data_IF_685455807443
#
_entry.id   IF_685455807443
#
_cell.length_a   1.000
_cell.length_b   1.000
_cell.length_c   1.000
_cell.angle_alpha   90.00
_cell.angle_beta   90.00
_cell.angle_gamma   90.00
#
_symmetry.space_group_name_H-M   'P 1'
#
loop_
_entity.id
_entity.type
_entity.pdbx_description
1 polymer ?
#
# COMPACT_ATOMS: atom_id res chain seq x y z
N UNK A 1 20.26 2.25 15.65
CA UNK A 1 20.71 3.88 15.64
C UNK A 1 19.30 4.07 14.99
N UNK A 2 18.73 5.91 15.36
CA UNK A 2 18.12 6.27 14.69
C UNK A 2 18.07 7.08 13.52
N UNK A 3 17.77 6.82 11.76
CA UNK A 3 18.12 7.48 11.08
C UNK A 3 17.03 8.46 11.11
N UNK A 4 16.94 9.54 10.42
CA UNK A 4 15.59 10.48 9.94
C UNK A 4 16.68 11.24 8.45
N UNK A 5 15.35 10.96 7.65
CA UNK A 5 15.34 11.25 6.12
C UNK A 5 14.27 12.35 5.91
N UNK A 6 14.60 13.74 5.74
CA UNK A 6 13.49 14.66 4.92
C UNK A 6 13.72 14.52 3.33
N UNK A 7 13.03 14.91 2.87
CA UNK A 7 12.89 15.25 1.03
C UNK A 7 12.01 16.12 1.49
N UNK A 8 12.36 17.38 1.06
CA UNK A 8 11.30 18.72 0.20
C UNK A 8 11.53 18.88 -1.29
N UNK A 9 10.10 18.77 -1.46
CA UNK A 9 9.99 19.31 -2.81
C UNK A 9 8.97 20.13 -3.19
N UNK A 10 9.03 20.73 -4.53
CA UNK A 10 7.52 21.79 -4.62
C UNK A 10 6.93 21.27 -5.37
N UNK A 11 5.48 21.52 -4.62
CA UNK A 11 3.86 21.34 -5.18
C UNK A 11 3.96 21.85 -6.65
N UNK A 12 3.49 20.70 -7.45
CA UNK A 12 3.30 21.74 -9.08
C UNK A 12 1.74 22.39 -9.44
N UNK A 13 1.14 22.31 -8.27
CA UNK A 13 0.06 23.43 -8.73
C UNK A 13 -0.05 24.47 -7.29
N UNK A 14 0.39 24.64 -6.52
CA UNK A 14 0.06 25.98 -5.27
C UNK A 14 1.65 26.15 -5.36
N UNK A 15 3.05 25.48 -5.28
CA UNK A 15 4.09 26.02 -5.20
C UNK A 15 4.80 25.99 -3.78
N UNK A 16 3.69 25.26 -3.17
CA UNK A 16 4.11 25.38 -1.55
C UNK A 16 5.25 24.50 -1.39
N UNK A 17 5.96 24.08 -0.27
CA UNK A 17 7.13 22.98 -0.10
C UNK A 17 6.45 21.93 0.78
N UNK A 18 6.17 20.80 -0.13
CA UNK A 18 6.10 19.84 0.87
C UNK A 18 7.14 18.79 1.54
N UNK A 19 6.97 18.21 2.17
CA UNK A 19 7.46 17.26 3.41
C UNK A 19 7.26 16.21 2.84
N UNK A 20 8.65 14.91 2.84
CA UNK A 20 8.37 13.61 2.76
C UNK A 20 9.33 13.25 4.28
N UNK A 21 9.15 12.80 5.35
CA UNK A 21 9.53 12.45 6.46
C UNK A 21 9.70 11.03 6.96
N UNK A 22 10.87 10.71 6.52
CA UNK A 22 11.34 9.00 7.25
C UNK A 22 11.64 8.86 8.51
N UNK A 23 11.56 7.99 9.64
CA UNK A 23 12.03 7.81 10.66
C UNK A 23 12.62 5.68 10.29
N UNK A 24 13.53 5.67 10.28
CA UNK A 24 14.51 4.24 9.94
C UNK A 24 14.55 3.99 11.96
N UNK A 25 14.09 2.80 12.37
CA UNK A 25 14.65 2.33 13.84
C UNK A 25 14.68 0.80 13.47
N UNK A 26 15.57 -0.01 12.66
CA UNK A 26 15.93 -0.82 12.33
C UNK A 26 15.19 -1.95 11.65
N UNK A 27 15.06 -2.78 11.08
CA UNK A 27 14.46 -3.22 10.30
C UNK A 27 13.71 -4.39 10.90
N UNK A 28 12.65 -3.94 11.66
CA UNK A 28 11.42 -5.11 12.38
C UNK A 28 10.15 -4.32 11.06
N UNK A 29 9.73 -5.36 10.47
CA UNK A 29 8.55 -5.54 10.10
C UNK A 29 7.57 -5.97 11.48
N UNK A 30 6.48 -5.07 11.52
CA UNK A 30 5.55 -4.84 12.71
C UNK A 30 3.98 -5.66 12.46
N UNK A 31 3.94 -5.70 11.10
CA UNK A 31 2.41 -6.70 10.43
C UNK A 31 2.58 -6.52 9.35
N UNK A 32 2.42 -7.93 8.89
CA UNK A 32 1.96 -8.33 7.09
C UNK A 32 0.28 -8.48 7.41
N UNK A 33 -0.05 -8.08 6.00
CA UNK A 33 -1.44 -8.31 5.76
C UNK A 33 -1.21 -9.57 4.42
N UNK A 34 -2.66 -9.94 4.55
CA UNK A 34 -2.71 -10.92 3.13
C UNK A 34 -2.67 -10.18 1.89
N UNK A 35 -3.39 -9.14 1.84
CA UNK A 35 -3.13 -8.19 0.54
C UNK A 35 -1.79 -7.54 0.52
N UNK A 36 -0.86 -8.27 1.08
CA UNK A 36 0.25 -7.36 1.01
C UNK A 36 0.41 -5.79 1.34
N UNK A 37 -0.08 -5.22 2.22
CA UNK A 37 0.09 -4.47 3.12
C UNK A 37 0.94 -4.85 4.73
N UNK A 38 1.74 -3.74 4.70
CA UNK A 38 2.66 -4.03 5.62
C UNK A 38 3.36 -2.68 6.67
N UNK A 39 3.36 -2.94 7.83
CA UNK A 39 3.74 -2.00 8.80
C UNK A 39 5.01 -2.13 8.93
N UNK A 40 6.39 -1.42 8.63
CA UNK A 40 7.81 -1.55 8.79
C UNK A 40 7.68 -0.48 10.00
N UNK A 41 9.02 -0.91 10.51
CA UNK A 41 9.47 -0.14 11.38
C UNK A 41 10.00 1.08 10.78
N UNK A 42 10.01 1.20 9.70
CA UNK A 42 9.92 2.64 8.75
C UNK A 42 9.23 3.45 8.84
N UNK A 43 8.89 4.47 10.46
CA UNK A 43 7.61 5.17 10.28
C UNK A 43 8.08 5.85 9.24
N UNK A 44 7.59 6.54 8.38
CA UNK A 44 7.20 7.54 7.52
C UNK A 44 6.27 8.37 8.11
N UNK A 45 6.43 9.63 9.04
CA UNK A 45 6.24 10.57 9.82
C UNK A 45 4.91 10.68 9.01
N UNK A 46 5.25 11.42 7.50
CA UNK A 46 4.60 11.33 6.54
C UNK A 46 3.33 10.39 5.88
N UNK A 47 3.66 9.36 5.94
CA UNK A 47 2.53 8.20 5.40
C UNK A 47 3.32 7.30 4.85
N UNK A 48 2.26 5.98 4.63
CA UNK A 48 3.19 4.76 4.02
C UNK A 48 3.44 4.95 2.80
N UNK A 49 5.23 4.00 2.65
CA UNK A 49 6.09 4.34 1.59
C UNK A 49 6.23 3.07 0.77
N UNK A 50 4.98 2.95 -0.01
CA UNK A 50 5.56 1.95 -1.59
C UNK A 50 5.09 2.43 -2.63
N UNK A 51 5.93 2.92 -3.37
CA UNK A 51 5.98 3.11 -5.13
C UNK A 51 5.23 4.29 -5.35
N UNK A 52 5.88 5.65 -6.56
CA UNK A 52 5.27 6.31 -7.04
C UNK A 52 4.34 7.10 -6.92
N UNK A 53 4.49 7.34 -5.68
CA UNK A 53 4.23 8.47 -4.74
C UNK A 53 2.96 9.32 -4.62
N UNK A 54 1.93 8.87 -5.54
CA UNK A 54 0.60 9.86 -5.59
C UNK A 54 0.34 10.67 -3.88
N UNK A 55 0.55 11.76 -3.47
CA UNK A 55 0.39 12.05 -2.36
C UNK A 55 -0.40 13.51 -2.53
N UNK A 56 -1.50 13.85 -1.35
CA UNK A 56 -2.19 15.31 -1.36
C UNK A 56 -1.53 16.35 -0.82
N UNK A 57 -1.65 17.10 -1.71
CA UNK A 57 -0.79 18.91 -0.69
C UNK A 57 -1.87 19.15 -0.16
N UNK A 58 -1.62 19.22 1.46
CA UNK A 58 -2.32 19.95 2.45
C UNK A 58 -2.48 21.40 2.50
N UNK A 59 -2.03 22.01 1.39
CA UNK A 59 -2.58 23.51 1.25
C UNK A 59 -3.86 23.44 0.12
N UNK A 60 -3.08 23.18 -1.19
CA UNK A 60 -4.35 23.10 -2.59
C UNK A 60 -5.04 22.04 -2.57
N UNK A 61 -5.18 20.75 -1.39
CA UNK A 61 -6.04 19.63 -1.86
C UNK A 61 -5.49 18.92 -3.37
N UNK A 62 -4.61 19.50 -4.24
CA UNK A 62 -4.50 18.87 -5.17
C UNK A 62 -2.84 17.84 -5.17
N UNK A 63 -3.62 16.56 -5.87
CA UNK A 63 -2.77 14.86 -5.98
C UNK A 63 -1.47 15.11 -6.59
N UNK A 64 -0.62 15.20 -6.64
CA UNK A 64 0.88 15.08 -7.29
C UNK A 64 1.74 13.63 -6.76
N UNK A 65 2.65 13.57 -8.32
CA UNK A 65 3.22 12.75 -7.70
C UNK A 65 4.54 12.90 -7.39
N UNK A 66 4.91 12.96 -6.31
CA UNK A 66 5.80 13.47 -5.61
C UNK A 66 7.36 12.94 -5.85
N UNK A 67 7.39 11.88 -6.58
CA UNK A 67 8.61 11.33 -7.48
C UNK A 67 9.10 12.44 -8.28
N UNK A 68 8.03 13.09 -8.83
CA UNK A 68 8.10 14.29 -10.07
C UNK A 68 7.68 15.64 -9.64
N UNK A 69 8.28 15.99 -8.43
CA UNK A 69 7.93 17.25 -8.07
C UNK A 69 9.48 17.53 -8.24
N UNK A 70 9.68 18.91 -8.32
CA UNK A 70 10.83 19.42 -8.60
C UNK A 70 11.22 19.78 -7.23
N UNK A 71 12.69 19.08 -7.03
CA UNK A 71 13.41 18.72 -5.31
C UNK A 71 13.84 19.98 -5.28
N UNK A 72 13.79 20.34 -3.90
CA UNK A 72 14.64 21.58 -2.81
C UNK A 72 15.56 21.37 -2.07
N UNK A 73 15.24 20.57 -1.13
CA UNK A 73 16.50 20.23 -0.35
C UNK A 73 16.30 18.49 0.18
N UNK A 74 17.58 17.79 0.44
CA UNK A 74 17.33 16.60 1.40
C UNK A 74 18.30 16.75 2.48
N UNK A 75 17.98 16.17 3.43
CA UNK A 75 18.35 16.06 4.74
C UNK A 75 18.49 14.67 5.44
N UNK A 76 19.92 14.38 5.61
CA UNK A 76 19.90 12.80 6.61
C UNK A 76 20.34 12.94 8.25
N UNK A 77 20.03 13.14 8.65
CA UNK A 77 20.71 13.64 10.37
C UNK A 77 20.66 12.26 11.39
N UNK A 78 21.57 11.66 11.88
CA UNK A 78 21.85 10.59 12.66
C UNK A 78 21.55 10.63 14.14
N UNK A 79 21.50 12.30 14.75
CA UNK A 79 21.30 12.47 16.31
C UNK A 79 20.69 14.10 16.11
N UNK A 80 20.25 14.29 16.83
CA UNK A 80 19.38 15.71 17.39
C UNK A 80 18.67 16.60 16.02
N UNK A 81 17.24 16.58 16.29
CA UNK A 81 16.47 17.39 15.47
C UNK A 81 16.26 18.65 16.29
N UNK A 82 17.17 19.75 15.45
CA UNK A 82 16.95 20.87 14.93
C UNK A 82 15.75 20.33 14.16
N UNK A 83 14.66 21.19 14.27
CA UNK A 83 13.65 21.28 13.48
C UNK A 83 13.47 21.74 11.87
N UNK A 84 14.09 21.53 11.02
CA UNK A 84 14.72 22.51 9.89
C UNK A 84 13.55 22.92 9.35
N UNK A 85 12.27 22.93 9.53
CA UNK A 85 11.39 22.79 8.72
C UNK A 85 10.63 23.59 8.64
N UNK A 86 10.42 24.85 9.44
CA UNK A 86 9.33 25.64 9.51
C UNK A 86 8.59 26.22 8.67
N UNK A 87 9.17 25.70 7.23
CA UNK A 87 8.26 26.86 5.87
C UNK A 87 8.47 25.40 5.22
N UNK A 88 8.10 24.22 5.74
CA UNK A 88 7.28 23.08 4.35
C UNK A 88 6.09 22.30 5.22
N UNK A 89 5.94 21.90 5.06
CA UNK A 89 4.24 21.06 5.46
C UNK A 89 4.46 19.08 4.86
N UNK A 90 3.97 18.78 5.74
CA UNK A 90 4.35 17.06 5.54
C UNK A 90 3.30 17.10 4.46
N UNK A 91 2.81 16.28 3.48
CA UNK A 91 1.93 15.94 2.61
C UNK A 91 0.78 14.65 3.47
N UNK A 92 -0.08 15.24 2.94
CA UNK A 92 -1.21 14.38 3.49
C UNK A 92 -1.32 13.10 2.49
N UNK A 93 -2.11 11.77 2.89
CA UNK A 93 -2.35 10.44 2.24
C UNK A 93 -3.11 10.52 1.70
N UNK A 94 -3.52 10.61 0.23
CA UNK A 94 -4.60 10.34 -0.45
C UNK A 94 -5.57 8.98 -0.09
N UNK A 95 -6.56 8.96 -0.15
CA UNK A 95 -8.13 8.21 0.59
C UNK A 95 -8.61 7.43 -0.82
N UNK A 96 -9.19 6.96 -0.59
CA UNK A 96 -9.89 5.91 -1.45
C UNK A 96 -10.31 6.46 -2.50
N UNK A 97 -11.41 7.68 -2.45
CA UNK A 97 -12.07 8.10 -3.56
C UNK A 97 -10.77 9.06 -4.41
N UNK A 98 -9.75 9.66 -3.84
CA UNK A 98 -8.39 10.29 -4.13
C UNK A 98 -8.18 9.32 -4.87
N UNK A 99 -7.37 7.84 -5.01
CA UNK A 99 -6.59 7.09 -5.98
C UNK A 99 -8.34 6.89 -7.17
N UNK A 100 -8.98 6.38 -6.96
CA UNK A 100 -10.40 6.15 -8.05
C UNK A 100 -10.35 7.75 -9.13
N UNK A 101 -10.41 8.64 -8.10
CA UNK A 101 -10.33 9.97 -9.13
C UNK A 101 -9.29 10.05 -9.90
N UNK A 102 -7.87 9.52 -9.72
CA UNK A 102 -7.10 9.63 -10.47
C UNK A 102 -6.88 8.67 -11.05
N UNK A 103 -7.44 7.21 -11.33
CA UNK A 103 -7.32 6.40 -12.07
C UNK A 103 -8.51 6.63 -13.28
N UNK A 104 -9.74 7.46 -12.98
CA UNK A 104 -10.36 8.10 -14.04
C UNK A 104 -9.96 9.15 -14.63
N UNK A 105 -8.82 9.60 -14.19
CA UNK A 105 -8.51 11.01 -14.70
C UNK A 105 -7.75 10.71 -16.44
N UNK A 106 -6.85 9.77 -16.65
CA UNK A 106 -6.54 9.17 -17.99
C UNK A 106 -5.23 9.72 -17.73
N UNK A 107 -4.44 10.06 -17.11
CA UNK A 107 -3.39 10.58 -16.71
C UNK A 107 -2.00 9.89 -16.49
N UNK A 108 -2.74 8.40 -15.88
CA UNK A 108 -1.68 7.64 -15.51
C UNK A 108 -0.75 6.31 -16.72
N UNK A 109 0.03 6.48 -16.65
CA UNK A 109 0.62 5.69 -17.54
C UNK A 109 0.22 3.79 -17.61
N UNK A 110 0.59 3.22 -17.53
CA UNK A 110 0.22 1.31 -17.63
C UNK A 110 1.04 0.78 -16.37
N UNK A 111 2.47 1.31 -16.17
CA UNK A 111 3.39 1.14 -15.15
C UNK A 111 2.70 1.60 -13.69
N UNK A 112 2.12 2.60 -13.86
CA UNK A 112 1.80 3.14 -12.45
C UNK A 112 0.02 2.88 -12.08
N UNK A 113 -0.49 2.44 -13.23
CA UNK A 113 -1.82 1.92 -13.34
C UNK A 113 -2.08 0.89 -12.00
N UNK A 114 -1.22 -0.47 -12.32
CA UNK A 114 -1.17 -1.33 -10.95
C UNK A 114 -0.94 -1.10 -10.29
N UNK A 115 -0.06 -0.03 -9.75
CA UNK A 115 0.61 -0.14 -8.30
C UNK A 115 -0.38 0.95 -7.94
N UNK A 116 -1.17 2.08 -8.77
CA UNK A 116 -2.19 2.90 -7.78
C UNK A 116 -3.31 2.08 -7.34
N UNK A 117 -3.95 0.88 -8.75
CA UNK A 117 -5.03 0.25 -7.90
C UNK A 117 -4.85 -0.71 -6.90
N UNK A 118 -3.07 -0.71 -6.70
CA UNK A 118 -2.85 -1.81 -5.54
C UNK A 118 -3.13 -1.27 -3.91
N UNK A 119 -2.42 0.33 -4.42
CA UNK A 119 -2.46 1.43 -3.09
C UNK A 119 -4.35 2.06 -2.38
N UNK A 120 -5.02 2.07 -4.22
CA UNK A 120 -6.10 2.20 -3.62
C UNK A 120 -6.67 1.07 -3.08
N UNK A 121 -6.40 -0.52 -3.59
CA UNK A 121 -7.38 -1.62 -2.63
C UNK A 121 -6.80 -1.48 -1.19
N UNK A 122 -5.15 -1.11 -0.96
CA UNK A 122 -5.19 -0.95 0.38
C UNK A 122 -5.76 -0.22 0.94
N UNK A 123 -6.22 1.06 0.68
CA UNK A 123 -7.07 2.13 1.28
C UNK A 123 -8.32 1.50 1.62
N UNK A 124 -8.89 1.23 0.56
CA UNK A 124 -10.31 0.51 1.10
C UNK A 124 -10.48 -0.36 1.90
N UNK A 125 -9.43 -1.32 2.26
CA UNK A 125 -8.91 -2.34 3.22
C UNK A 125 -8.89 -1.65 4.83
N UNK A 126 -8.21 -0.37 4.83
CA UNK A 126 -8.03 0.28 6.09
C UNK A 126 -9.07 0.35 7.08
N UNK A 127 -10.18 0.72 6.80
CA UNK A 127 -11.27 0.52 7.08
C UNK A 127 -11.40 -0.71 8.39
N UNK A 128 -11.05 -1.95 7.08
CA UNK A 128 -11.17 -3.09 7.57
C UNK A 128 -10.12 -3.89 8.50
N UNK A 129 -9.26 -3.33 8.27
CA UNK A 129 -8.05 -4.22 9.04
C UNK A 129 -8.18 -3.75 10.34
N UNK A 130 -8.66 -3.33 10.95
CA UNK A 130 -8.61 -2.55 12.87
C UNK A 130 -9.71 -3.06 13.58
N UNK A 131 -11.10 -3.89 13.04
CA UNK A 131 -12.45 -3.71 13.49
C UNK A 131 -12.43 -4.98 13.35
N UNK A 132 -13.60 -5.31 14.44
CA UNK A 132 -14.25 -6.77 14.10
C UNK A 132 -15.91 -5.87 13.20
N UNK A 133 -15.67 -4.85 12.22
CA UNK A 133 -16.53 -4.48 11.36
C UNK A 133 -16.95 -4.97 10.26
N UNK A 134 -17.75 -5.99 9.88
CA UNK A 134 -18.11 -6.28 8.61
C UNK A 134 -18.72 -5.25 8.08
N UNK A 135 -17.37 -4.19 7.37
CA UNK A 135 -18.15 -3.31 6.37
C UNK A 135 -18.12 -4.06 4.78
N UNK A 136 -19.22 -3.99 4.03
CA UNK A 136 -18.84 -4.56 2.68
C UNK A 136 -18.19 -3.39 2.01
N UNK A 137 -17.56 -4.31 0.95
CA UNK A 137 -16.74 -3.53 -0.24
C UNK A 137 -18.31 -2.53 -1.09
N UNK A 138 -17.97 -1.13 -1.68
CA UNK A 138 -18.60 -0.49 -2.52
C UNK A 138 -18.21 -1.15 -4.10
N UNK A 139 -19.35 -0.23 -4.38
CA UNK A 139 -19.21 -0.58 -6.10
C UNK A 139 -17.60 -0.35 -6.73
N UNK A 140 -16.96 0.76 -6.86
CA UNK A 140 -15.53 1.00 -7.39
C UNK A 140 -14.50 -0.28 -6.54
N UNK A 141 -14.91 -0.33 -5.44
CA UNK A 141 -13.50 -0.85 -4.80
C UNK A 141 -13.49 -2.55 -5.13
N UNK A 142 -14.97 -2.94 -5.68
CA UNK A 142 -15.64 -4.29 -6.30
C UNK A 142 -14.62 -4.27 -7.86
N UNK A 143 -15.10 -2.72 -8.46
CA UNK A 143 -14.90 -2.74 -10.11
C UNK A 143 -13.06 -2.51 -9.96
N UNK A 144 -12.06 -1.49 -8.71
CA UNK A 144 -10.98 -1.69 -8.93
C UNK A 144 -9.95 -3.14 -8.67
N UNK A 145 -10.45 -3.87 -7.84
CA UNK A 145 -10.15 -5.11 -7.56
C UNK A 145 -10.43 -6.11 -9.05
N UNK A 146 -11.50 -6.23 -9.85
CA UNK A 146 -11.53 -6.78 -10.84
C UNK A 146 -10.50 -6.21 -11.95
N UNK A 147 -10.63 -5.15 -12.06
CA UNK A 147 -9.32 -4.61 -13.06
C UNK A 147 -8.27 -5.39 -12.47
N UNK A 148 -7.38 -4.99 -11.42
CA UNK A 148 -6.56 -5.58 -10.79
C UNK A 148 -6.41 -6.86 -11.30
N UNK A 149 -7.22 -7.66 -11.04
CA UNK A 149 -6.64 -9.01 -10.99
C UNK A 149 -6.87 -9.29 -12.56
N UNK A 150 -7.01 -8.81 -12.87
CA UNK A 150 -6.86 -8.46 -14.64
C UNK A 150 -5.53 -8.41 -15.41
N UNK A 151 -4.97 -7.65 -14.59
CA UNK A 151 -3.79 -6.96 -14.62
C UNK A 151 -2.65 -8.34 -14.32
N UNK A 152 -3.07 -8.93 -13.34
CA UNK A 152 -1.82 -9.59 -12.53
C UNK A 152 -1.07 -10.92 -13.54
N UNK A 153 0.19 -11.21 -13.70
CA UNK A 153 0.69 -11.90 -14.56
C UNK A 153 0.35 -13.50 -13.21
N UNK A 154 0.07 -14.61 -13.13
CA UNK A 154 -0.22 -15.58 -12.60
C UNK A 154 1.36 -16.42 -12.60
N UNK A 155 1.70 -16.13 -14.02
CA UNK A 155 3.29 -16.85 -13.88
C UNK A 155 3.98 -16.54 -12.86
N UNK A 156 4.18 -15.25 -12.15
CA UNK A 156 4.77 -14.73 -11.38
C UNK A 156 4.37 -15.07 -10.21
N UNK A 157 5.38 -15.80 -9.07
CA UNK A 157 4.78 -16.75 -8.04
C UNK A 157 3.89 -15.50 -6.85
N UNK A 158 4.76 -14.53 -6.97
CA UNK A 158 3.80 -13.59 -6.20
C UNK A 158 2.69 -12.72 -6.22
N UNK A 159 2.75 -12.40 -8.25
CA UNK A 159 1.26 -12.14 -8.50
C UNK A 159 0.42 -12.90 -7.83
N UNK A 160 0.66 -14.26 -8.51
CA UNK A 160 -0.42 -15.23 -8.16
C UNK A 160 -0.67 -15.21 -7.05
N UNK A 161 -0.26 -14.89 -5.78
CA UNK A 161 -1.12 -15.37 -4.14
C UNK A 161 -1.57 -13.54 -4.38
N UNK A 162 -1.03 -12.24 -4.94
CA UNK A 162 -2.12 -11.56 -4.92
C UNK A 162 -3.04 -11.63 -5.59
N UNK A 163 -3.66 -11.88 -6.61
CA UNK A 163 -4.66 -12.59 -7.30
C UNK A 163 -5.53 -13.69 -6.82
N UNK A 164 -4.90 -14.83 -5.87
CA UNK A 164 -5.78 -15.45 -5.31
C UNK A 164 -6.48 -14.50 -3.95
N UNK A 165 -5.76 -14.11 -3.08
CA UNK A 165 -6.61 -12.75 -2.29
C UNK A 165 -7.14 -11.78 -3.01
N UNK A 166 -7.32 -11.14 -4.24
CA UNK A 166 -7.85 -10.29 -4.51
C UNK A 166 -9.30 -11.38 -4.86
N UNK A 167 -9.20 -12.14 -5.75
CA UNK A 167 -10.58 -13.17 -5.71
C UNK A 167 -10.99 -13.96 -4.27
N UNK A 168 -10.35 -14.22 -3.28
CA UNK A 168 -11.08 -14.07 -2.18
C UNK A 168 -11.90 -13.54 -1.59
N UNK A 169 -11.13 -12.10 -1.25
CA UNK A 169 -12.12 -10.85 -1.11
C UNK A 169 -13.23 -10.26 -1.80
N UNK A 170 -13.16 -10.65 -3.09
CA UNK A 170 -14.11 -11.09 -3.56
C UNK A 170 -15.62 -11.56 -3.84
N UNK A 171 -15.32 -12.71 -2.73
CA UNK A 171 -16.20 -13.95 -2.34
C UNK A 171 -16.33 -14.82 -3.59
N UNK A 172 -14.78 -15.12 -4.78
CA UNK A 172 -14.79 -15.94 -5.89
C UNK A 172 -13.79 -17.03 -5.44
N UNK A 173 -14.48 -17.88 -3.98
CA UNK A 173 -13.43 -18.74 -3.40
C UNK A 173 -13.16 -19.55 -4.26
N UNK A 174 -13.88 -20.34 -5.37
CA UNK A 174 -13.71 -21.29 -6.37
C UNK A 174 -12.22 -21.10 -6.97
N UNK A 175 -12.66 -20.18 -7.43
CA UNK A 175 -11.54 -19.44 -8.75
C UNK A 175 -10.00 -19.13 -7.53
N UNK A 176 -10.12 -18.31 -6.48
CA UNK A 176 -9.28 -18.27 -5.53
C UNK A 176 -8.65 -19.92 -4.85
N UNK A 177 -9.28 -21.22 -4.95
CA UNK A 177 -9.33 -22.05 -4.20
C UNK A 177 -8.27 -22.70 -5.84
N UNK A 178 -8.68 -22.82 -6.75
CA UNK A 178 -7.86 -22.99 -8.38
C UNK A 178 -6.39 -22.77 -8.24
N UNK A 179 -5.84 -21.52 -8.13
CA UNK A 179 -5.00 -20.59 -8.09
C UNK A 179 -4.08 -21.19 -7.21
N UNK A 180 -4.72 -21.32 -5.99
CA UNK A 180 -4.05 -21.87 -4.46
C UNK A 180 -3.34 -22.79 -4.81
N UNK A 181 -4.08 -24.19 -5.30
CA UNK A 181 -4.12 -25.39 -5.41
C UNK A 181 -2.13 -25.75 -6.07
N UNK A 182 -2.24 -24.88 -6.56
CA UNK A 182 -0.67 -25.28 -6.99
C UNK A 182 0.35 -25.31 -6.65
N UNK A 183 1.56 -26.01 -6.54
CA UNK A 183 2.80 -25.75 -5.90
C UNK A 183 3.23 -24.42 -6.38
N UNK A 184 3.94 -23.49 -5.11
CA UNK A 184 4.68 -22.91 -5.23
C UNK A 184 6.29 -23.12 -5.17
N UNK A 185 6.96 -22.79 -6.17
CA UNK A 185 8.27 -23.04 -6.35
C UNK A 185 9.33 -22.71 -4.75
N UNK A 186 8.40 -21.86 -4.36
CA UNK A 186 9.20 -21.11 -2.70
C UNK A 186 8.77 -21.39 -1.57
N UNK A 187 9.46 -22.49 -1.18
CA UNK A 187 9.04 -23.07 0.58
C UNK A 187 9.15 -21.38 1.44
N UNK A 188 9.45 -20.54 2.02
CA UNK A 188 8.92 -19.45 2.64
C UNK A 188 7.61 -19.21 2.67
N UNK A 189 6.70 -19.51 1.38
CA UNK A 189 5.64 -19.32 1.02
C UNK A 189 4.48 -19.96 1.62
N UNK A 190 4.72 -20.94 1.81
CA UNK A 190 4.15 -22.25 1.96
C UNK A 190 3.27 -21.86 3.25
N UNK A 191 3.81 -21.24 4.23
CA UNK A 191 3.27 -20.66 5.07
C UNK A 191 1.89 -19.70 4.98
N UNK A 192 1.96 -18.60 3.91
CA UNK A 192 1.47 -17.59 3.85
C UNK A 192 0.20 -17.96 2.93
N UNK A 193 0.53 -18.93 1.99
CA UNK A 193 -0.29 -20.34 1.50
C UNK A 193 -1.04 -21.20 2.22
N UNK A 194 -0.73 -21.69 3.02
CA UNK A 194 -1.47 -22.94 4.07
C UNK A 194 -2.52 -21.77 4.81
N UNK A 195 -1.97 -20.78 5.07
CA UNK A 195 -2.82 -19.76 6.20
C UNK A 195 -3.60 -18.86 5.19
N UNK A 196 -4.05 -18.39 3.62
CA UNK A 196 -4.99 -18.23 2.95
C UNK A 196 -5.79 -19.01 2.53
N UNK A 197 -5.31 -20.35 2.60
CA UNK A 197 -6.02 -21.50 2.08
C UNK A 197 -7.45 -21.73 2.88
N UNK A 198 -6.93 -21.65 4.48
CA UNK A 198 -7.91 -21.77 5.74
C UNK A 198 -8.43 -20.49 5.55
N UNK A 199 -8.53 -19.66 5.34
CA UNK A 199 -9.31 -18.07 5.15
C UNK A 199 -10.30 -18.87 3.93
N UNK A 200 -10.20 -18.98 2.63
CA UNK A 200 -10.91 -19.86 1.59
C UNK A 200 -11.92 -20.54 2.19
N UNK A 201 -11.62 -21.70 2.35
CA UNK A 201 -12.33 -22.58 3.55
C UNK A 201 -13.38 -22.11 4.18
N UNK A 202 -12.94 -21.03 5.00
CA UNK A 202 -13.97 -20.54 5.69
C UNK A 202 -14.93 -19.38 4.92
N UNK A 203 -14.51 -19.62 3.77
CA UNK A 203 -15.11 -18.54 2.89
C UNK A 203 -15.39 -17.00 3.37
N UNK A 204 -13.98 -16.80 4.46
CA UNK A 204 -13.66 -15.60 5.15
C UNK A 204 -13.17 -14.73 3.87
N UNK A 205 -13.68 -13.59 3.76
CA UNK A 205 -13.70 -12.24 2.76
C UNK A 205 -12.91 -10.99 3.41
N UNK A 206 -12.42 -11.14 4.16
CA UNK A 206 -11.75 -9.82 4.96
C UNK A 206 -10.51 -10.22 5.36
N UNK A 207 -9.76 -8.55 4.62
CA UNK A 207 -8.22 -8.71 4.81
C UNK A 207 -8.20 -9.29 5.93
N UNK A 208 -6.85 -9.89 6.50
CA UNK A 208 -5.92 -10.90 7.72
C UNK A 208 -4.66 -10.18 8.03
N UNK A 209 -4.37 -10.09 9.06
CA UNK A 209 -3.20 -9.92 9.56
C UNK A 209 -2.61 -11.55 9.71
N UNK A 210 -1.35 -11.59 9.26
CA UNK A 210 -0.34 -12.88 9.06
C UNK A 210 -0.47 -13.60 10.77
N UNK A 211 -0.34 -14.40 10.90
CA UNK A 211 -0.12 -14.78 12.53
C UNK A 211 1.58 -14.20 12.69
N UNK A 212 1.88 -13.90 13.45
CA UNK A 212 3.54 -13.23 14.57
C UNK A 212 4.17 -14.50 14.27
N UNK A 213 5.02 -14.89 13.78
CA UNK A 213 5.97 -16.05 14.19
C UNK A 213 7.10 -15.59 14.67
N UNK A 214 7.04 -15.60 16.29
CA UNK A 214 8.26 -16.07 16.91
C UNK A 214 9.44 -16.89 16.52
N UNK A 215 10.56 -16.35 15.29
CA UNK A 215 11.47 -17.09 15.04
C UNK A 215 11.98 -17.24 16.50
N UNK A 216 11.32 -18.84 16.97
CA UNK A 216 12.71 -19.04 17.78
C UNK A 216 14.13 -20.01 17.73
#
# INVERSE_FOLDING_TARGET
MLRLSTDIKKCSNCSCLLDNREMERGSLILTRWTDGKTNHSLANISGDIRHDFLVKCPQCLYLVWFNQLQPIESINSFTSVQDPLKHSTAFSIPKFDDYIDELKSGRINVENEQALRKVAWWAGNDARRDREVNIRMLGDEIENLHTLAAMIDVSIVHDRLTKVEIKRELGLFDEAEHLISESFQYKHLERNKLFIQTLIQKQDHHVQAYPFIKFE
#
